data_IF_173871509351
#
_entry.id   IF_173871509351
#
_cell.length_a   1.000
_cell.length_b   1.000
_cell.length_c   1.000
_cell.angle_alpha   90.00
_cell.angle_beta   90.00
_cell.angle_gamma   90.00
#
_symmetry.space_group_name_H-M   'P 1'
#
loop_
_entity.id
_entity.type
_entity.pdbx_description
1 polymer ?
#
# COMPACT_ATOMS: atom_id res chain seq x y z
N UNK A 1 13.69 -0.40 23.21
CA UNK A 1 14.11 0.26 24.22
C UNK A 1 13.78 1.92 24.05
N UNK A 2 12.75 2.49 24.58
CA UNK A 2 11.66 3.46 24.68
C UNK A 2 13.08 4.81 25.30
N UNK A 3 13.71 5.77 24.51
CA UNK A 3 13.96 6.69 25.10
C UNK A 3 13.88 7.43 26.59
N UNK A 4 13.36 7.29 27.18
CA UNK A 4 12.92 8.19 28.37
C UNK A 4 13.34 10.12 28.08
N UNK A 5 12.48 10.69 27.59
CA UNK A 5 13.07 11.72 27.63
C UNK A 5 13.07 12.96 28.92
N UNK A 6 13.74 13.51 29.62
CA UNK A 6 13.47 14.65 30.87
C UNK A 6 12.06 15.30 30.45
N UNK A 7 11.45 14.96 32.08
CA UNK A 7 10.31 15.40 31.89
C UNK A 7 10.72 17.36 31.21
N UNK A 8 9.36 17.19 30.38
CA UNK A 8 9.49 18.38 29.57
C UNK A 8 8.27 19.19 30.51
N UNK A 9 8.43 20.56 31.24
CA UNK A 9 7.28 21.54 31.68
C UNK A 9 7.22 22.28 30.57
N UNK A 10 5.42 22.15 30.08
CA UNK A 10 4.88 23.14 29.00
C UNK A 10 3.96 23.71 29.91
N UNK A 11 4.16 25.13 29.70
CA UNK A 11 3.80 26.56 30.02
C UNK A 11 2.44 26.71 28.96
N UNK A 12 1.42 26.87 29.25
CA UNK A 12 0.03 27.38 28.10
C UNK A 12 -0.40 28.46 28.94
N UNK A 13 -0.33 29.51 27.88
CA UNK A 13 -0.78 31.31 28.42
C UNK A 13 -2.20 31.06 27.51
N UNK A 14 -3.49 30.87 27.90
CA UNK A 14 -4.60 31.38 26.92
C UNK A 14 -4.81 32.73 27.03
N UNK A 15 -4.96 33.04 25.46
CA UNK A 15 -5.08 34.26 25.62
C UNK A 15 -6.31 35.14 26.28
N UNK A 16 -6.33 36.20 26.72
CA UNK A 16 -8.02 36.80 27.37
C UNK A 16 -9.42 36.21 26.83
N UNK A 17 -10.02 35.52 27.63
CA UNK A 17 -11.34 34.85 26.74
C UNK A 17 -11.44 33.80 26.88
N UNK A 18 -10.05 33.06 26.69
CA UNK A 18 -10.23 31.72 26.49
C UNK A 18 -9.62 30.70 27.47
N UNK A 19 -10.23 29.48 27.49
CA UNK A 19 -9.51 28.54 29.14
C UNK A 19 -9.02 27.61 28.48
N UNK A 20 -7.29 27.29 29.04
CA UNK A 20 -6.61 25.55 28.71
C UNK A 20 -7.56 24.64 29.14
N UNK A 21 -8.25 23.60 28.43
CA UNK A 21 -9.46 22.47 28.78
C UNK A 21 -8.35 21.34 29.00
N UNK A 22 -7.43 21.09 28.36
CA UNK A 22 -6.19 20.23 28.95
C UNK A 22 -5.18 19.85 27.14
N UNK A 23 -4.63 19.24 27.79
CA UNK A 23 -3.63 18.44 26.41
C UNK A 23 -4.48 16.95 26.44
N UNK A 24 -4.90 17.25 24.68
CA UNK A 24 -4.41 15.67 24.24
C UNK A 24 -3.70 15.45 23.34
N UNK A 25 -3.52 14.00 24.08
CA UNK A 25 -2.05 12.93 23.86
C UNK A 25 -2.48 12.89 22.21
N UNK A 26 -1.35 13.52 21.51
CA UNK A 26 -1.74 13.42 19.88
C UNK A 26 -0.18 11.84 19.73
N UNK A 27 -1.00 10.85 20.21
CA UNK A 27 -0.77 9.48 19.94
C UNK A 27 0.07 9.67 18.81
N UNK A 28 1.43 8.99 18.89
CA UNK A 28 1.69 7.90 17.78
C UNK A 28 1.12 7.32 17.78
N UNK A 29 0.30 6.84 16.43
CA UNK A 29 -0.08 5.77 16.21
C UNK A 29 1.12 4.97 15.44
N UNK A 30 1.31 3.92 15.86
CA UNK A 30 2.46 2.34 15.29
C UNK A 30 1.13 2.02 14.67
N UNK A 31 1.47 2.05 13.01
CA UNK A 31 0.84 1.30 12.00
C UNK A 31 1.30 0.15 11.98
N UNK A 32 1.04 -1.41 12.16
CA UNK A 32 1.22 -2.52 11.69
C UNK A 32 2.62 -1.94 10.22
N UNK A 33 3.58 -2.70 10.12
CA UNK A 33 4.33 -1.98 9.19
C UNK A 33 4.01 -3.17 8.43
N UNK A 34 4.01 -3.16 6.87
CA UNK A 34 3.95 -3.97 5.58
C UNK A 34 5.36 -4.25 5.46
N UNK A 35 6.19 -5.79 5.81
CA UNK A 35 7.50 -5.45 5.18
C UNK A 35 7.76 -6.22 4.59
N UNK A 36 9.18 -6.32 3.75
CA UNK A 36 9.68 -6.64 2.47
C UNK A 36 9.92 -8.12 3.81
N UNK A 37 9.64 -9.38 2.74
CA UNK A 37 9.19 -10.83 3.60
C UNK A 37 8.21 -10.97 3.90
N UNK A 38 7.15 -9.77 4.15
CA UNK A 38 5.66 -10.74 4.55
C UNK A 38 5.00 -11.51 3.16
N UNK A 39 4.24 -11.65 3.87
CA UNK A 39 3.03 -12.60 2.50
C UNK A 39 2.09 -12.02 2.24
N UNK A 40 1.63 -12.24 0.83
CA UNK A 40 0.77 -11.43 0.29
C UNK A 40 -0.22 -12.51 -0.68
N UNK A 41 -1.63 -12.21 -1.14
CA UNK A 41 -2.15 -12.83 -1.65
C UNK A 41 -1.99 -11.90 -3.52
N UNK A 42 -1.92 -13.15 -4.37
CA UNK A 42 -1.47 -12.57 -5.45
C UNK A 42 -2.59 -13.02 -6.52
N UNK A 43 -2.28 -13.11 -7.78
CA UNK A 43 -3.38 -13.62 -8.82
C UNK A 43 -2.47 -13.23 -9.98
N UNK A 44 -2.18 -13.97 -10.45
CA UNK A 44 -0.80 -14.13 -11.69
C UNK A 44 -1.65 -15.09 -13.16
N UNK A 45 -2.72 -15.26 -12.66
CA UNK A 45 -3.54 -16.11 -14.05
C UNK A 45 -4.18 -15.47 -14.83
N UNK A 46 -3.83 -14.35 -15.61
CA UNK A 46 -4.68 -13.38 -16.39
C UNK A 46 -5.72 -12.37 -15.95
N UNK A 47 -6.66 -12.02 -16.89
CA UNK A 47 -7.57 -11.03 -16.69
C UNK A 47 -8.39 -11.40 -15.53
N UNK A 48 -8.59 -10.10 -14.59
CA UNK A 48 -9.60 -9.83 -12.89
C UNK A 48 -10.76 -8.79 -14.10
N UNK A 49 -10.75 -8.34 -15.35
CA UNK A 49 -11.99 -7.21 -15.73
C UNK A 49 -13.32 -7.46 -15.53
N UNK A 50 -14.14 -6.99 -15.16
CA UNK A 50 -15.80 -7.06 -14.46
C UNK A 50 -15.41 -7.67 -13.38
N UNK A 51 -14.69 -7.96 -12.74
CA UNK A 51 -14.62 -8.31 -11.30
C UNK A 51 -14.43 -7.77 -9.77
N UNK A 52 -15.05 -8.47 -8.77
CA UNK A 52 -15.01 -7.45 -7.31
C UNK A 52 -13.78 -7.80 -6.70
N UNK A 53 -12.26 -7.70 -7.72
CA UNK A 53 -11.10 -8.83 -6.95
C UNK A 53 -10.97 -7.25 -6.03
N UNK A 54 -11.05 -6.06 -6.19
CA UNK A 54 -10.35 -5.03 -5.03
C UNK A 54 -10.85 -5.09 -3.87
N UNK A 55 -12.31 -5.85 -3.40
CA UNK A 55 -13.09 -5.90 -2.17
C UNK A 55 -13.61 -7.47 -1.80
N UNK A 56 -14.34 -7.67 -3.04
CA UNK A 56 -15.04 -8.87 -3.04
C UNK A 56 -13.82 -9.99 -2.00
N UNK A 57 -14.59 -11.82 -2.26
CA UNK A 57 -13.59 -12.92 -2.14
C UNK A 57 -12.38 -13.08 -2.92
N UNK A 58 -11.48 -13.73 -2.41
CA UNK A 58 -10.41 -14.29 -3.63
C UNK A 58 -9.53 -15.39 -3.05
N UNK A 59 -10.53 -16.62 -2.88
CA UNK A 59 -10.17 -17.72 -2.05
C UNK A 59 -9.10 -18.59 -2.50
N UNK A 60 -9.24 -18.54 -3.51
CA UNK A 60 -8.41 -19.18 -5.35
C UNK A 60 -7.48 -18.44 -5.26
N UNK A 61 -6.89 -17.28 -4.89
CA UNK A 61 -5.73 -16.78 -5.14
C UNK A 61 -4.64 -17.03 -4.43
N UNK A 62 -3.34 -17.26 -4.97
CA UNK A 62 -2.02 -17.95 -4.23
C UNK A 62 -1.48 -16.64 -3.61
N UNK A 63 -0.67 -17.25 -2.51
CA UNK A 63 0.14 -16.54 -1.60
C UNK A 63 1.53 -16.87 -1.44
N UNK A 64 2.46 -15.51 -1.36
CA UNK A 64 3.65 -15.84 -1.78
C UNK A 64 4.21 -14.18 -0.79
N UNK A 65 5.70 -14.49 -0.44
CA UNK A 65 6.32 -13.71 0.08
C UNK A 65 6.87 -12.26 -0.84
N UNK A 66 6.71 -11.44 -0.25
CA UNK A 66 7.79 -10.07 -1.27
C UNK A 66 9.01 -10.34 -1.24
N UNK A 67 9.63 -9.87 -2.46
CA UNK A 67 9.09 -9.11 -3.32
C UNK A 67 8.79 -10.89 -4.53
N UNK A 68 7.58 -9.97 -4.82
CA UNK A 68 7.03 -11.08 -5.58
C UNK A 68 7.38 -10.47 -7.13
N UNK A 69 7.88 -11.34 -8.52
CA UNK A 69 7.78 -11.23 -9.58
C UNK A 69 8.48 -12.22 -10.38
N UNK A 70 9.13 -11.87 -11.37
CA UNK A 70 9.42 -12.72 -12.18
C UNK A 70 11.21 -11.88 -12.66
N UNK A 71 12.07 -13.00 -13.18
CA UNK A 71 13.67 -12.61 -13.93
C UNK A 71 14.38 -11.37 -13.01
N UNK A 72 14.27 -11.51 -11.95
CA UNK A 72 15.43 -10.74 -10.66
C UNK A 72 15.75 -11.70 -9.73
N UNK A 73 17.37 -11.42 -9.76
CA UNK A 73 17.71 -12.26 -9.02
C UNK A 73 17.37 -11.93 -7.25
N UNK A 74 16.70 -11.14 -7.02
CA UNK A 74 16.05 -10.79 -5.53
C UNK A 74 14.84 -10.66 -4.95
N UNK A 75 14.12 -11.36 -6.18
CA UNK A 75 12.54 -12.12 -6.23
C UNK A 75 12.60 -13.58 -5.09
N UNK A 76 11.53 -12.95 -4.16
CA UNK A 76 11.48 -14.40 -3.39
C UNK A 76 10.07 -15.12 -3.41
N UNK A 77 9.21 -14.97 -4.10
CA UNK A 77 8.30 -15.69 -5.14
C UNK A 77 8.16 -15.08 -6.53
N UNK A 78 8.53 -16.37 -7.30
CA UNK A 78 8.54 -16.42 -9.00
C UNK A 78 6.71 -16.30 -9.42
N UNK A 79 5.99 -15.86 -9.45
CA UNK A 79 4.96 -15.47 -9.88
C UNK A 79 4.97 -16.15 -12.01
N UNK A 80 3.86 -16.44 -12.11
CA UNK A 80 3.78 -17.14 -13.31
C UNK A 80 3.33 -15.59 -14.67
N UNK A 81 4.31 -15.13 -15.75
CA UNK A 81 3.99 -14.42 -16.55
C UNK A 81 3.32 -14.95 -17.87
N UNK A 82 2.63 -16.12 -17.82
CA UNK A 82 1.69 -16.48 -19.00
C UNK A 82 2.75 -17.59 -19.85
N UNK A 83 2.25 -18.30 -20.63
CA UNK A 83 2.61 -19.65 -21.08
C UNK A 83 3.78 -18.72 -22.39
N UNK A 84 3.83 -17.89 -22.80
CA UNK A 84 4.80 -17.23 -23.83
C UNK A 84 5.28 -15.68 -23.41
N UNK A 85 7.25 -16.39 -23.44
CA UNK A 85 7.73 -15.17 -22.60
C UNK A 85 7.76 -13.57 -23.83
N UNK A 86 7.28 -13.63 -24.69
CA UNK A 86 7.16 -12.54 -25.86
C UNK A 86 5.42 -11.80 -25.92
N UNK A 87 4.96 -12.76 -25.27
CA UNK A 87 3.39 -12.02 -24.58
C UNK A 87 3.10 -12.68 -23.15
N UNK A 88 4.07 -11.87 -22.38
CA UNK A 88 3.52 -11.65 -21.13
C UNK A 88 2.38 -11.01 -20.37
N UNK A 89 1.69 -11.37 -19.46
CA UNK A 89 0.50 -10.78 -18.99
C UNK A 89 0.70 -9.65 -18.57
N UNK A 90 0.04 -8.23 -19.27
CA UNK A 90 0.20 -7.17 -18.81
C UNK A 90 -0.18 -6.61 -17.41
N UNK A 91 -1.11 -6.75 -16.88
CA UNK A 91 -1.24 -6.80 -15.37
C UNK A 91 -1.26 -7.92 -14.31
N UNK A 92 -0.72 -7.75 -13.10
CA UNK A 92 -0.75 -8.57 -11.82
C UNK A 92 -1.72 -8.09 -10.77
N UNK A 93 -2.46 -8.53 -9.81
CA UNK A 93 -2.73 -8.04 -9.28
C UNK A 93 -2.53 -8.71 -7.42
N UNK A 94 -2.42 -7.96 -6.52
CA UNK A 94 -1.83 -8.24 -4.92
C UNK A 94 -2.91 -7.76 -4.16
N UNK A 95 -2.71 -8.88 -3.04
CA UNK A 95 -3.67 -8.51 -2.08
C UNK A 95 -3.05 -8.44 -0.09
N UNK A 96 -3.39 -7.29 0.06
CA UNK A 96 -2.84 -7.57 1.88
C UNK A 96 -3.85 -7.17 2.59
N UNK A 97 -4.19 -7.85 3.53
CA UNK A 97 -4.89 -7.84 5.05
C UNK A 97 -4.39 -6.67 5.58
N UNK A 98 -4.45 -5.69 6.13
CA UNK A 98 -3.70 -4.80 7.18
C UNK A 98 -4.39 -4.45 8.22
N UNK A 99 -3.48 -4.31 9.61
CA UNK A 99 -4.32 -4.37 10.86
C UNK A 99 -4.01 -2.90 11.53
N UNK A 100 -5.12 -2.24 11.79
CA UNK A 100 -4.52 -0.52 12.44
C UNK A 100 -5.21 -0.67 13.77
N UNK A 101 -4.07 -0.70 14.77
CA UNK A 101 -4.75 -0.70 16.35
C UNK A 101 -4.86 0.61 17.01
N UNK A 102 -5.05 1.73 16.01
CA UNK A 102 -5.00 3.35 16.35
C UNK A 102 -6.62 3.76 15.83
N UNK A 103 -6.90 4.96 16.38
CA UNK A 103 -7.78 4.91 15.74
C UNK A 103 -6.71 5.98 14.21
N UNK A 104 -7.78 6.30 13.63
CA UNK A 104 -7.50 6.45 12.18
C UNK A 104 -7.35 8.06 12.03
N UNK A 105 -7.66 8.83 13.40
CA UNK A 105 -7.74 10.31 13.54
C UNK A 105 -6.58 11.14 14.26
N UNK A 106 -5.99 9.97 14.99
CA UNK A 106 -4.73 9.83 15.65
C UNK A 106 -3.73 9.69 14.85
N UNK A 107 -3.73 9.40 13.60
CA UNK A 107 -2.66 8.83 12.67
C UNK A 107 -1.85 10.14 12.00
N UNK A 108 -1.28 10.99 12.03
CA UNK A 108 -0.61 11.80 11.53
C UNK A 108 -0.15 11.40 10.30
N UNK A 109 0.32 10.32 9.07
CA UNK A 109 0.29 10.09 8.00
C UNK A 109 0.33 8.96 7.79
N UNK A 110 0.58 8.51 6.65
CA UNK A 110 0.69 6.99 5.69
C UNK A 110 1.32 6.81 5.26
N UNK A 111 3.10 6.27 4.92
CA UNK A 111 3.36 6.18 3.54
C UNK A 111 3.56 4.57 2.81
N UNK A 112 3.96 4.66 2.06
CA UNK A 112 3.79 3.73 0.80
C UNK A 112 5.50 3.93 0.19
N UNK A 113 6.48 2.63 1.09
CA UNK A 113 7.55 2.62 0.37
C UNK A 113 7.39 1.69 -0.71
N UNK A 114 7.94 1.85 -2.05
CA UNK A 114 7.62 0.67 -3.37
C UNK A 114 8.72 0.57 -4.23
N UNK A 115 9.12 -0.74 -4.28
CA UNK A 115 9.66 -0.90 -5.87
C UNK A 115 9.33 -1.96 -6.68
N UNK A 116 9.03 -1.37 -7.86
CA UNK A 116 8.10 -1.17 -8.95
C UNK A 116 8.73 -1.91 -10.45
N UNK A 117 7.86 -2.35 -11.13
CA UNK A 117 8.34 -2.22 -12.32
C UNK A 117 7.16 -3.15 -13.36
N UNK A 118 6.95 -1.93 -13.80
CA UNK A 118 6.81 -0.52 -14.70
C UNK A 118 5.62 0.44 -13.55
N UNK A 119 4.56 0.54 -13.94
CA UNK A 119 3.59 1.29 -13.50
C UNK A 119 2.25 0.45 -12.08
N UNK A 120 1.89 0.97 -11.55
CA UNK A 120 1.01 0.21 -10.47
C UNK A 120 -0.16 1.50 -10.09
N UNK A 121 -1.16 0.45 -9.22
CA UNK A 121 -2.28 1.67 -8.86
C UNK A 121 -2.22 0.80 -7.51
N UNK A 122 -2.39 1.64 -6.40
CA UNK A 122 -2.37 1.26 -4.90
C UNK A 122 -4.07 1.64 -4.54
N UNK A 123 -4.75 0.54 -3.60
CA UNK A 123 -6.21 0.73 -3.49
C UNK A 123 -6.50 0.58 -1.52
N UNK A 124 -6.51 1.34 -1.05
CA UNK A 124 -7.22 1.79 0.19
C UNK A 124 -9.05 1.04 0.39
N UNK A 125 -9.48 -0.59 0.70
CA UNK A 125 -10.55 -0.86 1.46
C UNK A 125 -11.18 -0.44 -0.22
N UNK A 126 -10.76 -0.37 -1.08
CA UNK A 126 -11.24 -0.36 -2.73
C UNK A 126 -11.72 0.94 -3.24
N UNK A 127 -10.82 1.69 -2.59
CA UNK A 127 -10.66 3.09 -3.16
C UNK A 127 -9.19 3.50 -3.71
N UNK A 128 -8.97 4.38 -4.93
CA UNK A 128 -7.73 4.55 -5.08
C UNK A 128 -7.23 5.60 -4.05
N UNK A 129 -5.94 4.87 -3.71
CA UNK A 129 -5.00 5.59 -2.45
C UNK A 129 -4.30 6.58 -3.45
N UNK A 130 -3.18 5.82 -4.52
CA UNK A 130 -2.01 6.40 -5.48
C UNK A 130 -2.24 5.77 -6.41
N UNK A 131 -1.29 6.06 -7.48
CA UNK A 131 -1.04 5.89 -8.56
C UNK A 131 0.81 6.28 -9.09
N UNK A 132 1.39 5.30 -9.69
CA UNK A 132 2.96 5.24 -10.19
C UNK A 132 2.72 4.83 -11.68
N UNK A 133 3.54 5.83 -13.01
CA UNK A 133 3.55 5.82 -14.24
C UNK A 133 2.02 5.17 -14.98
N UNK A 134 1.39 5.20 -14.29
CA UNK A 134 0.04 5.10 -14.60
C UNK A 134 -0.83 6.12 -15.31
N UNK A 135 -2.05 5.59 -16.70
CA UNK A 135 -2.77 6.71 -16.93
C UNK A 135 -3.57 7.49 -16.13
N UNK A 136 -4.63 8.28 -16.94
CA UNK A 136 -5.87 8.54 -15.98
C UNK A 136 -6.73 7.97 -16.33
N UNK A 137 -7.60 7.85 -15.27
CA UNK A 137 -8.57 6.37 -15.71
C UNK A 137 -8.59 5.29 -14.46
N UNK A 138 -9.41 4.41 -14.71
CA UNK A 138 -9.80 3.51 -14.31
C UNK A 138 -8.83 2.22 -15.68
N UNK A 139 -7.95 1.93 -15.31
CA UNK A 139 -7.32 0.38 -15.35
C UNK A 139 -7.84 -0.79 -16.53
N UNK A 140 -7.56 -1.19 -17.29
CA UNK A 140 -8.45 -2.60 -17.51
C UNK A 140 -7.08 -3.72 -17.01
N UNK A 141 -7.12 -4.89 -17.20
CA UNK A 141 -5.97 -5.89 -17.44
C UNK A 141 -5.10 -5.73 -18.49
N UNK A 142 -5.31 -5.19 -20.05
CA UNK A 142 -5.12 -4.45 -20.88
C UNK A 142 -4.12 -3.27 -21.01
N UNK A 143 -4.34 -2.07 -19.95
CA UNK A 143 -4.00 -0.91 -19.24
C UNK A 143 -2.21 -1.09 -19.54
N UNK A 144 -1.14 -0.44 -19.75
CA UNK A 144 0.00 -0.63 -19.75
C UNK A 144 0.63 0.51 -19.59
N UNK A 145 1.56 0.76 -18.45
CA UNK A 145 2.41 1.38 -17.67
C UNK A 145 2.02 2.52 -18.83
N UNK A 146 2.60 3.91 -18.61
CA UNK A 146 2.87 5.29 -19.29
C UNK A 146 4.10 5.13 -20.17
N UNK A 147 5.16 4.85 -19.21
CA UNK A 147 6.58 4.35 -19.12
C UNK A 147 7.12 3.60 -19.13
N UNK A 148 8.35 2.82 -18.87
CA UNK A 148 9.77 2.04 -18.36
C UNK A 148 9.99 2.74 -17.28
N UNK A 149 9.78 2.14 -15.90
CA UNK A 149 10.73 2.33 -14.96
C UNK A 149 11.65 2.76 -15.05
N UNK A 150 12.58 3.68 -14.72
CA UNK A 150 14.12 4.34 -15.18
C UNK A 150 14.89 3.52 -14.86
N UNK A 151 14.85 2.91 -13.35
CA UNK A 151 16.16 2.39 -12.88
C UNK A 151 16.16 0.39 -12.92
N UNK A 152 14.81 0.43 -13.13
CA UNK A 152 14.56 -1.02 -13.61
C UNK A 152 14.55 -2.13 -12.76
N UNK A 153 13.90 -2.10 -11.59
CA UNK A 153 12.51 -1.55 -11.12
C UNK A 153 13.28 -0.11 -10.40
N UNK A 154 12.07 0.86 -10.58
CA UNK A 154 12.04 1.81 -9.87
C UNK A 154 11.15 1.77 -7.86
N UNK A 155 12.45 2.45 -7.05
CA UNK A 155 12.22 2.83 -5.78
C UNK A 155 11.77 4.45 -5.41
N UNK A 156 10.63 4.30 -4.75
CA UNK A 156 10.21 4.90 -3.76
C UNK A 156 9.44 5.38 -2.68
N UNK A 157 8.85 6.26 -2.46
CA UNK A 157 7.88 6.51 -1.43
C UNK A 157 6.88 7.42 -1.62
N UNK A 158 5.95 7.39 -1.41
CA UNK A 158 4.67 8.10 -1.40
C UNK A 158 3.65 8.14 -0.04
N UNK A 159 2.53 8.80 -0.58
CA UNK A 159 1.67 9.28 1.09
C UNK A 159 0.44 8.61 0.48
N UNK A 160 0.09 8.18 1.25
CA UNK A 160 -1.31 7.26 1.15
C UNK A 160 -2.25 8.28 2.18
N UNK A 161 -3.76 8.65 1.86
CA UNK A 161 -4.68 9.61 2.25
C UNK A 161 -5.10 8.62 3.93
N UNK A 162 -5.00 9.46 4.38
CA UNK A 162 -4.93 8.54 6.26
C UNK A 162 -6.79 8.59 5.99
N UNK A 163 -7.71 9.28 5.63
CA UNK A 163 -9.17 9.22 5.63
C UNK A 163 -9.62 8.04 4.84
N UNK A 164 -8.54 7.11 3.90
CA UNK A 164 -8.98 6.05 3.68
C UNK A 164 -9.16 4.75 4.67
N UNK A 165 -7.96 4.88 5.57
CA UNK A 165 -8.13 3.79 6.40
C UNK A 165 -9.40 3.47 7.54
N UNK A 166 -9.20 2.57 7.92
CA UNK A 166 -10.35 2.18 9.29
C UNK A 166 -9.63 1.66 10.54
N UNK A 167 -10.16 2.02 11.33
CA UNK A 167 -9.65 0.98 12.97
C UNK A 167 -10.03 -0.37 12.64
N UNK A 168 -9.18 -0.96 12.92
CA UNK A 168 -8.41 -2.39 12.97
C UNK A 168 -8.38 -3.14 11.61
N UNK A 169 -9.61 -3.30 10.70
CA UNK A 169 -8.97 -4.02 9.13
C UNK A 169 -9.26 -2.98 8.17
N UNK A 170 -8.25 -3.37 7.33
CA UNK A 170 -7.85 -2.81 6.12
C UNK A 170 -7.45 -3.43 5.13
N UNK A 171 -8.26 -3.39 3.84
CA UNK A 171 -7.62 -3.98 2.78
C UNK A 171 -6.73 -3.41 1.76
N UNK A 172 -5.60 -3.74 1.57
CA UNK A 172 -4.61 -3.05 0.00
C UNK A 172 -4.47 -3.88 -0.73
N UNK A 173 -4.99 -2.97 -2.17
CA UNK A 173 -4.94 -4.17 -2.98
C UNK A 173 -4.05 -3.56 -3.87
N UNK A 174 -3.28 -3.92 -4.87
CA UNK A 174 -2.12 -3.44 -5.89
C UNK A 174 -2.49 -4.12 -7.21
N UNK A 175 -2.75 -3.57 -8.52
CA UNK A 175 -2.40 -3.80 -9.42
C UNK A 175 -0.76 -3.32 -10.36
N UNK A 176 -0.27 -4.12 -10.96
CA UNK A 176 1.23 -3.95 -11.41
C UNK A 176 0.89 -4.23 -12.75
N UNK A 177 1.24 -2.66 -13.73
CA UNK A 177 0.99 -2.76 -15.22
C UNK A 177 2.60 -3.00 -15.98
#
# INVERSE_FOLDING_TARGET
NGTLFAPVTLEVSAPAGYNFVGWSKVGNATVTDIKKGDSWKYWDQGSLNGTDWKTGSVNNWAEGITPLGYGKDAIATTINYGGDSSQKYPTYYFRKNLQIDSDPADIASVTLDYTADDGFVVYVNGVEACRYLMPDGEPTFETYATTHSINNPDSGTMSLPVNLFRLVKNLLTVEVH
#
